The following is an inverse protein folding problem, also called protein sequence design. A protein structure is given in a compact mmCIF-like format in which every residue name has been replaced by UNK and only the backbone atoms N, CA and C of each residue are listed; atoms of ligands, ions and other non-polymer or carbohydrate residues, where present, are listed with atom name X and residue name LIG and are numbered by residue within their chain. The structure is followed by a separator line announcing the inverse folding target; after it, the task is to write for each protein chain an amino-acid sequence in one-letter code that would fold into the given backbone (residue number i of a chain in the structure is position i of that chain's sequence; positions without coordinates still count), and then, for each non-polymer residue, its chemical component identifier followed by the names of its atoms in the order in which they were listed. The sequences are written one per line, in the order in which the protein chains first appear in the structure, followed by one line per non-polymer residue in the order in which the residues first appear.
data_IF_818687569290
#
_entry.id   IF_818687569290
#
_cell.length_a   1.000
_cell.length_b   1.000
_cell.length_c   1.000
_cell.angle_alpha   90.00
_cell.angle_beta   90.00
_cell.angle_gamma   90.00
#
_symmetry.space_group_name_H-M   'P 1'
#
loop_
_entity.id
_entity.type
_entity.pdbx_description
1 polymer ?
#
# COMPACT_ATOMS: atom_id res chain seq x y z
N UNK A 1 -18.23 7.55 10.57
CA UNK A 1 -17.46 7.38 11.41
C UNK A 1 -15.93 7.00 10.50
N UNK A 2 -15.11 7.60 11.42
CA UNK A 2 -14.06 7.34 10.26
C UNK A 2 -12.99 5.93 10.38
N UNK A 3 -12.48 5.32 9.58
CA UNK A 3 -12.30 3.92 9.38
C UNK A 3 -11.08 4.20 8.91
N UNK A 4 -9.98 3.68 9.99
CA UNK A 4 -8.84 3.45 9.34
C UNK A 4 -8.14 1.95 8.42
N UNK A 5 -7.70 1.88 8.21
CA UNK A 5 -6.76 0.64 7.08
C UNK A 5 -5.72 0.64 6.58
N UNK A 6 -5.25 -0.32 6.57
CA UNK A 6 -3.85 -1.18 5.66
C UNK A 6 -3.86 -1.60 4.56
N UNK A 7 -3.62 -0.77 4.26
CA UNK A 7 -3.53 -1.33 2.11
C UNK A 7 -1.82 -1.95 1.88
N UNK A 8 -2.17 -3.04 1.13
CA UNK A 8 -1.22 -4.30 0.82
C UNK A 8 -0.61 -3.71 -1.02
N UNK A 9 0.51 -3.55 -1.03
CA UNK A 9 0.93 -3.95 -2.60
C UNK A 9 1.89 -4.72 -2.63
N UNK A 10 2.70 -5.51 -3.84
CA UNK A 10 4.05 -5.46 -3.50
C UNK A 10 4.41 -4.61 -4.86
N UNK A 11 5.61 -4.88 -4.95
CA UNK A 11 6.77 -4.32 -6.00
C UNK A 11 8.13 -4.80 -6.36
N UNK A 12 8.02 -4.63 -7.33
CA UNK A 12 9.51 -5.49 -7.93
C UNK A 12 10.48 -4.54 -7.86
N UNK A 13 10.89 -3.51 -7.42
CA UNK A 13 12.28 -2.76 -7.19
C UNK A 13 12.03 -2.00 -6.22
N UNK A 14 13.50 -1.63 -5.65
CA UNK A 14 13.69 -1.05 -3.97
C UNK A 14 13.52 0.38 -5.08
N UNK A 15 13.27 0.58 -6.30
CA UNK A 15 12.91 2.32 -6.67
C UNK A 15 11.91 2.82 -6.69
N UNK A 16 10.95 0.95 -7.27
CA UNK A 16 9.15 1.38 -7.52
C UNK A 16 9.17 1.68 -6.31
N UNK A 17 9.70 0.71 -5.03
CA UNK A 17 8.88 0.80 -3.43
C UNK A 17 9.05 2.64 -2.80
N UNK A 18 10.43 2.81 -3.47
CA UNK A 18 10.94 4.39 -2.88
C UNK A 18 10.06 5.84 -3.70
N UNK A 19 9.86 5.57 -4.69
CA UNK A 19 8.86 5.89 -5.71
C UNK A 19 6.72 5.96 -5.49
N UNK A 20 6.65 4.99 -4.73
CA UNK A 20 5.22 4.76 -4.56
C UNK A 20 5.41 4.96 -3.17
N UNK A 21 5.86 4.96 -2.03
CA UNK A 21 6.07 5.04 -0.80
C UNK A 21 5.97 6.85 -0.74
N UNK A 22 6.68 7.38 -1.48
CA UNK A 22 6.99 8.88 -1.20
C UNK A 22 6.13 9.40 -1.92
N UNK A 23 5.50 8.91 -3.19
CA UNK A 23 4.49 9.60 -3.62
C UNK A 23 3.17 9.26 -2.80
N UNK A 24 2.86 8.59 -1.98
CA UNK A 24 1.65 8.17 -1.01
C UNK A 24 1.58 9.27 0.10
N UNK A 25 2.86 9.34 0.69
CA UNK A 25 2.58 10.35 1.53
C UNK A 25 2.48 11.55 1.12
N UNK A 26 3.21 11.98 0.62
CA UNK A 26 3.79 13.57 -0.18
C UNK A 26 2.05 13.99 -0.71
N UNK A 27 1.36 13.26 -1.06
CA UNK A 27 0.30 13.61 -2.07
C UNK A 27 -1.08 13.00 -0.77
N UNK A 28 -0.72 12.83 0.42
CA UNK A 28 -1.78 12.58 1.46
C UNK A 28 -2.65 11.68 1.04
N UNK A 29 -2.55 11.14 0.06
CA UNK A 29 -2.97 9.56 0.44
C UNK A 29 -2.44 8.44 1.72
N UNK A 30 -1.33 8.45 2.35
CA UNK A 30 -1.06 7.77 3.23
C UNK A 30 -0.44 8.41 3.90
N UNK A 31 -0.41 8.23 5.18
CA UNK A 31 0.47 8.82 6.43
C UNK A 31 1.89 7.86 6.81
N UNK A 32 1.90 6.44 6.59
CA UNK A 32 3.12 5.76 6.48
C UNK A 32 2.53 4.82 5.88
N UNK A 33 3.90 4.58 5.37
CA UNK A 33 4.59 3.29 4.14
C UNK A 33 5.52 2.53 4.79
N UNK A 34 5.75 0.84 5.42
CA UNK A 34 6.42 0.16 5.41
C UNK A 34 6.77 -0.43 4.39
N UNK A 35 8.27 -0.31 3.83
CA UNK A 35 8.75 -1.24 2.96
C UNK A 35 9.39 -2.58 3.71
N UNK A 36 8.73 -3.67 3.27
CA UNK A 36 9.58 -5.10 3.54
C UNK A 36 10.37 -5.81 2.56
N UNK A 37 11.69 -5.95 2.32
CA UNK A 37 12.72 -6.04 0.84
C UNK A 37 12.38 -7.86 1.01
N UNK A 38 13.05 -8.60 0.00
CA UNK A 38 13.04 -9.53 -0.29
C UNK A 38 11.82 -10.72 0.66
N UNK A 39 10.38 -10.45 0.23
CA UNK A 39 9.71 -11.26 0.20
C UNK A 39 9.91 -12.72 -1.10
N UNK A 40 9.16 -13.43 -0.75
CA UNK A 40 8.95 -14.54 -1.91
C UNK A 40 7.78 -14.35 -2.13
N UNK A 41 7.30 -14.43 -3.40
CA UNK A 41 5.79 -14.60 -3.40
C UNK A 41 5.48 -15.94 -4.78
N UNK A 42 4.35 -16.25 -4.08
CA UNK A 42 3.97 -17.65 -5.13
C UNK A 42 2.54 -17.08 -5.26
N UNK A 43 2.72 -17.31 -7.20
CA UNK A 43 1.17 -17.19 -7.17
C UNK A 43 0.92 -18.19 -8.72
N UNK A 44 -0.24 -17.76 -9.19
CA UNK A 44 -0.55 -18.32 -10.54
C UNK A 44 -0.81 -17.31 -11.32
N UNK A 45 -0.30 -17.31 -12.72
CA UNK A 45 -0.66 -16.18 -13.78
C UNK A 45 -0.20 -17.19 -14.84
N UNK A 46 -0.93 -16.31 -15.77
CA UNK A 46 -0.75 -16.84 -17.34
C UNK A 46 -0.65 -18.39 -17.46
N UNK A 47 -1.39 -19.39 -16.53
CA UNK A 47 -1.49 -20.86 -16.77
C UNK A 47 -0.06 -21.67 -16.27
N UNK A 48 0.61 -20.76 -15.41
CA UNK A 48 1.48 -21.43 -14.56
C UNK A 48 1.99 -20.75 -13.64
N UNK A 49 2.68 -21.66 -12.96
CA UNK A 49 3.00 -21.33 -11.08
C UNK A 49 4.40 -20.61 -11.49
N UNK A 50 3.91 -19.14 -10.71
CA UNK A 50 4.92 -18.28 -10.71
C UNK A 50 5.70 -18.24 -8.87
N UNK A 51 6.96 -17.66 -9.03
CA UNK A 51 7.83 -17.77 -7.86
C UNK A 51 8.98 -16.26 -8.16
N UNK A 52 8.28 -15.61 -6.96
CA UNK A 52 9.33 -14.33 -7.64
C UNK A 52 9.66 -13.46 -6.18
N UNK A 53 10.66 -12.99 -6.51
CA UNK A 53 11.17 -12.14 -5.03
C UNK A 53 10.45 -10.44 -5.28
N UNK A 54 10.02 -10.30 -3.98
CA UNK A 54 9.55 -8.96 -4.39
C UNK A 54 9.34 -7.78 -3.14
N UNK A 55 8.70 -7.04 -2.94
CA UNK A 55 8.91 -6.34 -1.74
C UNK A 55 7.40 -5.89 -1.14
N UNK A 56 7.15 -5.88 0.40
CA UNK A 56 5.83 -5.69 0.10
C UNK A 56 5.58 -4.41 0.44
N UNK A 57 5.04 -3.59 0.37
CA UNK A 57 4.43 -2.25 0.88
C UNK A 57 3.15 -2.36 1.90
N UNK A 58 3.19 -1.94 3.28
CA UNK A 58 2.21 -1.86 4.13
C UNK A 58 2.34 -0.15 4.46
N UNK A 59 0.93 -0.17 3.70
CA UNK A 59 0.37 1.33 3.88
C UNK A 59 -0.95 1.87 4.36
N UNK A 60 -0.35 2.83 5.91
CA UNK A 60 -1.59 2.92 6.36
C UNK A 60 -2.11 4.52 6.06
N UNK A 61 -3.28 4.46 5.95
CA UNK A 61 -4.05 5.52 5.67
C UNK A 61 -5.98 5.37 6.79
N UNK A 62 -6.74 5.67 5.44
CA UNK A 62 -8.46 5.65 5.48
C UNK A 62 -8.96 5.48 4.78
N UNK A 63 -10.15 4.33 5.21
CA UNK A 63 -10.91 4.38 4.04
C UNK A 63 -11.12 5.28 3.15
N UNK A 64 -11.75 5.94 3.68
CA UNK A 64 -12.21 7.42 2.31
C UNK A 64 -11.03 7.99 1.56
N UNK A 65 -9.89 7.48 1.47
CA UNK A 65 -9.09 7.55 0.57
C UNK A 65 -8.13 6.68 0.01
N UNK A 66 -9.32 5.39 0.20
CA UNK A 66 -9.01 4.02 -0.75
C UNK A 66 -9.01 4.83 -1.88
N UNK A 67 -10.02 4.88 -2.43
CA UNK A 67 -10.54 4.82 -4.29
C UNK A 67 -9.41 5.48 -4.61
N UNK A 68 -9.10 7.03 -3.61
CA UNK A 68 -7.79 7.46 -4.81
C UNK A 68 -6.50 7.25 -4.74
N UNK A 69 -6.27 6.40 -3.89
CA UNK A 69 -5.45 5.57 -3.33
C UNK A 69 -4.83 5.04 -4.46
N UNK A 70 -5.72 3.80 -4.70
CA UNK A 70 -5.94 2.83 -5.33
C UNK A 70 -5.91 3.41 -6.64
N UNK A 71 -6.60 4.39 -7.26
CA UNK A 71 -6.84 5.21 -8.50
C UNK A 71 -4.73 5.72 -9.23
N UNK A 72 -4.24 6.02 -7.79
CA UNK A 72 -3.47 6.67 -8.28
C UNK A 72 -2.34 5.76 -8.27
N UNK A 73 -2.48 4.18 -7.67
CA UNK A 73 -1.98 3.57 -7.97
C UNK A 73 -1.44 2.40 -8.91
N UNK A 74 -2.50 2.32 -9.39
CA UNK A 74 -3.01 1.65 -10.65
C UNK A 74 -2.00 2.45 -11.98
N UNK A 75 -2.06 3.88 -11.92
CA UNK A 75 -1.43 4.62 -12.53
C UNK A 75 -0.03 4.71 -12.80
N UNK A 76 0.62 4.46 -11.46
CA UNK A 76 2.07 4.77 -11.03
C UNK A 76 2.51 3.31 -11.22
N UNK A 77 1.77 2.23 -11.14
CA UNK A 77 2.56 0.60 -10.98
C UNK A 77 3.04 0.07 -11.93
N UNK A 78 4.25 -0.57 -11.72
CA UNK A 78 4.57 -1.27 -12.95
C UNK A 78 3.91 -2.61 -13.71
N UNK A 79 3.10 -2.92 -12.47
CA UNK A 79 2.70 -4.05 -12.97
C UNK A 79 1.10 -3.81 -13.63
N UNK A 80 0.71 -4.81 -14.36
CA UNK A 80 -0.82 -4.75 -15.46
C UNK A 80 -1.99 -4.79 -14.65
N UNK A 81 -1.43 -5.87 -13.50
CA UNK A 81 -2.46 -6.38 -12.66
C UNK A 81 -1.79 -5.86 -10.87
N UNK A 82 -1.62 -5.14 -10.35
CA UNK A 82 -1.32 -5.08 -9.33
C UNK A 82 -1.61 -5.33 -8.08
N UNK A 83 -1.39 -5.91 -7.21
CA UNK A 83 -2.00 -6.00 -5.56
C UNK A 83 -2.23 -4.81 -4.74
N UNK A 84 -3.62 -4.45 -4.76
CA UNK A 84 -4.05 -3.17 -3.98
C UNK A 84 -5.24 -3.44 -2.83
N UNK A 85 -4.97 -4.17 -1.97
CA UNK A 85 -5.75 -4.60 -0.65
C UNK A 85 -5.81 -3.87 0.21
N UNK A 86 -6.79 -3.82 0.79
CA UNK A 86 -7.28 -2.99 2.11
C UNK A 86 -8.08 -3.82 2.97
N UNK A 87 -7.37 -3.58 4.47
CA UNK A 87 -7.63 -4.53 5.55
C UNK A 87 -8.09 -3.73 6.83
N UNK A 88 -9.00 -3.86 7.53
CA UNK A 88 -9.53 -2.62 8.59
C UNK A 88 -8.80 -2.83 9.22
N UNK A 89 -8.41 -1.34 10.09
CA UNK A 89 -7.74 -1.72 11.19
C UNK A 89 -8.52 -1.25 12.01
N UNK A 90 -9.42 -2.46 12.77
CA UNK A 90 -10.13 -2.00 14.22
C UNK A 90 -9.93 -1.99 15.44
N UNK A 91 -8.55 -1.93 15.72
CA UNK A 91 -8.15 -0.62 17.13
C UNK A 91 -6.97 -0.86 16.88
N UNK A 92 -6.17 0.38 17.25
CA UNK A 92 -5.41 1.14 17.67
C UNK A 92 -5.06 2.21 18.50
N UNK A 93 -3.74 2.49 18.77
CA UNK A 93 -3.38 3.97 20.00
C UNK A 93 -3.85 4.41 19.40
N UNK A 94 -4.67 5.25 20.60
CA UNK A 94 -5.45 6.86 20.03
C UNK A 94 -4.47 7.63 19.47
N UNK A 95 -3.24 7.76 19.59
CA UNK A 95 -2.10 9.11 19.45
C UNK A 95 -1.51 8.64 17.65
N UNK A 96 -1.29 7.21 17.61
CA UNK A 96 -0.99 7.26 16.06
C UNK A 96 -2.69 7.13 15.20
N UNK A 97 -3.59 6.91 15.52
CA UNK A 97 -4.74 6.87 14.89
C UNK A 97 -4.92 8.40 14.40
N UNK A 98 -4.65 9.43 15.45
CA UNK A 98 -4.62 10.65 15.65
C UNK A 98 -4.03 11.35 14.49
N UNK A 99 -2.72 10.75 14.51
CA UNK A 99 -1.02 11.38 13.51
C UNK A 99 -2.20 10.96 12.23
N UNK A 100 -2.44 9.79 11.49
CA UNK A 100 -3.22 9.44 10.14
C UNK A 100 -4.25 9.92 10.05
N UNK A 101 -5.07 10.68 11.19
CA UNK A 101 -6.19 11.79 10.66
C UNK A 101 -5.59 12.53 10.30
N UNK A 102 -4.54 13.81 11.13
CA UNK A 102 -3.87 15.10 11.06
C UNK A 102 -3.71 15.01 9.60
N UNK A 103 -2.69 13.55 9.12
CA UNK A 103 -1.87 13.93 7.80
C UNK A 103 -2.99 13.67 6.63
N UNK A 104 -3.68 12.61 7.03
CA UNK A 104 -4.90 12.40 5.85
C UNK A 104 -5.96 13.02 5.56
N UNK A 105 -6.03 13.81 5.10
CA UNK A 105 -7.01 14.65 4.56
C UNK A 105 -7.28 14.70 3.08
#
# INVERSE_FOLDING_TARGET
MKNHITVFTTVSSVEEAKKISQGLVEKKLAYCVNTIPSIQSTYFWDGKLCVDEELLLIIKTKEEKFSMLKDWMLENHSYDIPEVIALPIIQGSSDYLKCIDDWVR
#
